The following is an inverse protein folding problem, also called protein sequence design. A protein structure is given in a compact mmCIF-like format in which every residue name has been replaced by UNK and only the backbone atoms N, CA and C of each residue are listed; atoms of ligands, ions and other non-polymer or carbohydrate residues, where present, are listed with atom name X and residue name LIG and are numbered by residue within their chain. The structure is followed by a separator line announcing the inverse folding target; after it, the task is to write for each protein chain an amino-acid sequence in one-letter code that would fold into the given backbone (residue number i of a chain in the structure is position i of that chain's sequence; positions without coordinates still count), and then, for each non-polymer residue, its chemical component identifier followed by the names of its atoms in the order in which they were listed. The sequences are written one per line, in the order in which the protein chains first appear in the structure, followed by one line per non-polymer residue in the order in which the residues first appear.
data_IF_127230384527
#
_entry.id   IF_127230384527
#
_cell.length_a   1.000
_cell.length_b   1.000
_cell.length_c   1.000
_cell.angle_alpha   90.00
_cell.angle_beta   90.00
_cell.angle_gamma   90.00
#
_symmetry.space_group_name_H-M   'P 1'
#
loop_
_entity.id
_entity.type
_entity.pdbx_description
1 polymer ?
#
# COMPACT_ATOMS: atom_id res chain seq x y z
N UNK A 1 -15.97 -2.52 16.94
CA UNK A 1 -15.76 -1.07 16.33
C UNK A 1 -14.69 -2.16 15.10
N UNK A 2 -14.82 -2.51 14.24
CA UNK A 2 -14.14 -3.10 13.63
C UNK A 2 -12.93 -2.31 12.64
N UNK A 3 -11.63 -2.28 13.34
CA UNK A 3 -10.99 -1.04 12.85
C UNK A 3 -10.15 -1.71 11.40
N UNK A 4 -11.20 -2.32 10.41
CA UNK A 4 -10.73 -2.46 8.79
C UNK A 4 -10.38 -1.20 8.08
N UNK A 5 -9.71 -1.31 6.98
CA UNK A 5 -9.92 -0.26 5.63
C UNK A 5 -9.66 -1.27 4.18
N UNK A 6 -10.56 -0.89 3.71
CA UNK A 6 -10.24 -1.52 2.29
C UNK A 6 -9.54 -0.17 1.48
N UNK A 7 -8.12 -0.58 1.07
CA UNK A 7 -7.32 0.08 -0.14
C UNK A 7 -7.31 -1.06 -1.10
N UNK A 8 -7.74 -0.38 -2.42
CA UNK A 8 -7.40 -1.06 -3.69
C UNK A 8 -7.38 -0.04 -4.72
N UNK A 9 -7.00 -0.67 -5.67
CA UNK A 9 -6.74 -0.10 -6.95
C UNK A 9 -6.54 -1.25 -8.06
N UNK A 10 -7.05 -0.58 -9.54
CA UNK A 10 -7.53 -2.09 -10.33
C UNK A 10 -6.28 -2.72 -10.83
N UNK A 11 -6.00 -3.82 -10.94
CA UNK A 11 -4.52 -4.30 -11.35
C UNK A 11 -5.36 -5.75 -12.50
N UNK A 12 -3.93 -6.55 -12.99
CA UNK A 12 -4.16 -7.10 -13.95
C UNK A 12 -3.39 -8.28 -13.63
N UNK A 13 -3.95 -9.48 -13.29
CA UNK A 13 -2.76 -10.42 -12.60
C UNK A 13 -2.67 -11.48 -14.30
N UNK A 14 -1.66 -12.21 -14.68
CA UNK A 14 -1.18 -12.77 -15.54
C UNK A 14 -1.06 -14.07 -15.26
N UNK A 15 -1.20 -14.73 -15.06
CA UNK A 15 -0.81 -16.03 -14.79
C UNK A 15 -0.32 -17.24 -15.91
N UNK A 16 1.00 -17.65 -15.54
CA UNK A 16 1.71 -18.78 -16.66
C UNK A 16 1.70 -19.81 -15.70
N UNK A 17 0.92 -20.76 -17.01
CA UNK A 17 1.12 -22.25 -16.60
C UNK A 17 2.11 -23.06 -17.43
N UNK A 18 2.83 -24.05 -16.69
CA UNK A 18 3.44 -24.83 -17.75
C UNK A 18 3.29 -26.08 -17.89
N UNK A 19 1.89 -26.29 -18.86
CA UNK A 19 1.41 -27.24 -19.20
C UNK A 19 0.83 -27.77 -18.13
N UNK A 20 -0.25 -28.75 -18.63
CA UNK A 20 -0.91 -30.09 -17.32
C UNK A 20 -1.58 -29.07 -16.47
N UNK A 21 -2.06 -27.98 -16.41
CA UNK A 21 -2.76 -27.04 -15.10
C UNK A 21 -1.29 -27.04 -13.86
N UNK A 22 -0.50 -26.86 -14.30
CA UNK A 22 0.70 -26.46 -13.46
C UNK A 22 0.89 -25.10 -13.34
N UNK A 23 0.98 -24.83 -12.42
CA UNK A 23 1.35 -23.43 -11.79
C UNK A 23 3.27 -23.04 -12.34
N UNK A 24 3.51 -21.86 -13.18
CA UNK A 24 4.72 -21.44 -13.10
C UNK A 24 4.78 -20.13 -12.85
N UNK A 25 4.33 -19.26 -13.36
CA UNK A 25 4.58 -17.56 -12.86
C UNK A 25 3.04 -16.68 -12.56
N UNK A 26 3.17 -16.04 -11.89
CA UNK A 26 2.39 -14.93 -12.02
C UNK A 26 3.03 -13.28 -12.27
N UNK A 27 2.26 -12.62 -12.76
CA UNK A 27 2.76 -11.42 -12.71
C UNK A 27 1.88 -10.70 -12.80
N UNK A 28 1.76 -9.08 -11.57
CA UNK A 28 0.60 -8.40 -12.13
C UNK A 28 1.00 -6.99 -12.41
N UNK A 29 0.34 -6.39 -12.89
CA UNK A 29 0.00 -5.34 -13.48
C UNK A 29 -0.39 -4.19 -13.67
N UNK A 30 -0.12 -2.68 -12.60
CA UNK A 30 -0.96 -1.81 -11.99
C UNK A 30 -0.96 -0.39 -12.83
N UNK A 31 -1.86 -0.06 -12.32
CA UNK A 31 -1.79 1.78 -12.69
C UNK A 31 -0.81 2.63 -11.91
N UNK A 32 0.74 2.52 -11.91
CA UNK A 32 1.41 3.05 -11.05
C UNK A 32 1.15 4.06 -10.72
N UNK A 33 -0.07 5.32 -11.56
CA UNK A 33 -0.63 6.44 -10.88
C UNK A 33 -1.34 6.34 -9.19
N UNK A 34 -2.21 5.66 -10.06
CA UNK A 34 -3.63 4.76 -8.76
C UNK A 34 -2.69 4.23 -7.66
N UNK A 35 -1.49 3.79 -7.70
CA UNK A 35 -1.25 2.85 -6.52
C UNK A 35 -0.29 3.68 -6.00
N UNK A 36 0.31 4.19 -6.62
CA UNK A 36 1.12 5.45 -5.41
C UNK A 36 0.53 6.65 -4.72
N UNK A 37 -1.16 6.65 -5.06
CA UNK A 37 -2.03 7.26 -4.18
C UNK A 37 -2.29 6.65 -2.50
N UNK A 38 -2.51 4.93 -3.29
CA UNK A 38 -3.05 4.50 -1.96
C UNK A 38 -1.81 4.58 -0.58
N UNK A 39 -0.45 4.75 -1.46
CA UNK A 39 0.61 4.90 -0.16
C UNK A 39 0.60 5.85 0.97
N UNK A 40 -0.01 7.41 0.61
CA UNK A 40 -0.36 8.05 1.96
C UNK A 40 -1.59 8.00 2.76
N UNK A 41 -2.81 7.23 2.32
CA UNK A 41 -3.96 6.85 2.15
C UNK A 41 -3.51 5.55 3.80
N UNK A 42 -2.53 4.31 3.52
CA UNK A 42 -2.17 3.51 3.71
C UNK A 42 -1.44 3.66 5.30
N UNK A 43 -0.34 5.16 5.41
CA UNK A 43 0.45 5.73 5.87
C UNK A 43 -0.51 6.32 7.45
N UNK A 44 -1.39 7.09 6.78
CA UNK A 44 -2.47 8.16 7.55
C UNK A 44 -3.06 6.86 8.37
N UNK A 45 -3.57 5.90 7.78
CA UNK A 45 -4.39 4.65 8.34
C UNK A 45 -3.28 3.91 9.79
N UNK A 46 -1.98 4.26 9.12
CA UNK A 46 -1.60 3.05 9.93
C UNK A 46 -0.73 4.05 11.52
N UNK A 47 -0.81 5.31 11.19
CA UNK A 47 -0.69 6.26 12.60
C UNK A 47 -1.87 6.57 13.01
N UNK A 48 -2.67 6.39 12.69
CA UNK A 48 -4.24 6.79 13.25
C UNK A 48 -4.24 5.36 14.45
N UNK A 49 -3.85 4.32 13.74
CA UNK A 49 -3.77 3.10 14.37
C UNK A 49 -2.51 3.08 15.77
N UNK A 50 -1.31 3.83 15.52
CA UNK A 50 -0.27 3.80 16.39
C UNK A 50 0.79 2.06 15.98
N UNK A 51 0.72 1.82 14.65
CA UNK A 51 0.86 0.25 13.91
C UNK A 51 2.63 0.90 13.70
N UNK A 52 2.88 2.27 13.43
CA UNK A 52 4.07 2.73 13.09
C UNK A 52 5.08 2.51 14.30
N UNK A 53 6.51 1.90 13.83
CA UNK A 53 7.51 2.08 14.07
C UNK A 53 7.79 4.19 14.20
N UNK A 54 8.67 4.10 15.13
CA UNK A 54 9.59 5.62 15.17
C UNK A 54 10.13 6.40 13.70
N UNK A 55 10.71 5.19 13.29
CA UNK A 55 11.62 5.58 12.08
C UNK A 55 10.61 5.64 10.88
N UNK A 56 9.27 4.69 10.76
CA UNK A 56 8.52 4.46 9.67
C UNK A 56 7.64 5.81 9.54
N UNK A 57 7.40 6.36 11.20
CA UNK A 57 6.21 7.32 11.24
C UNK A 57 7.27 8.64 10.40
N UNK A 58 8.96 8.72 11.31
CA UNK A 58 9.45 10.08 10.73
C UNK A 58 9.43 9.89 9.60
N UNK A 59 9.56 8.58 8.83
CA UNK A 59 9.52 8.66 7.14
C UNK A 59 8.25 9.26 6.45
N UNK A 60 7.06 8.88 6.67
CA UNK A 60 5.82 8.72 6.73
C UNK A 60 5.57 10.30 6.76
N UNK A 61 5.89 10.85 7.51
CA UNK A 61 5.79 11.91 7.61
C UNK A 61 6.57 13.14 7.14
N UNK A 62 7.44 13.11 6.87
CA UNK A 62 8.12 13.68 6.38
C UNK A 62 8.49 13.93 4.45
N UNK A 63 8.28 12.45 4.32
CA UNK A 63 8.85 12.15 2.83
C UNK A 63 6.83 11.89 1.87
N UNK A 64 5.31 11.72 3.01
CA UNK A 64 4.09 10.91 2.02
C UNK A 64 3.45 12.51 2.80
N UNK A 65 3.22 12.76 4.16
CA UNK A 65 2.53 13.23 4.61
C UNK A 65 3.10 14.34 5.69
N UNK A 66 3.69 15.56 5.05
CA UNK A 66 4.58 16.85 5.51
C UNK A 66 3.17 17.60 6.75
N UNK A 67 2.45 17.43 6.11
CA UNK A 67 0.87 18.18 6.86
C UNK A 67 1.05 17.52 8.23
N UNK A 68 1.57 16.45 8.98
CA UNK A 68 1.31 15.56 10.05
C UNK A 68 2.48 15.95 10.74
N UNK A 69 3.89 15.78 10.09
CA UNK A 69 5.05 15.75 11.06
C UNK A 69 5.32 17.40 11.13
N UNK A 70 4.82 18.73 10.99
CA UNK A 70 4.94 20.09 10.57
C UNK A 70 3.83 20.43 12.15
N UNK A 71 3.34 19.47 12.26
CA UNK A 71 2.06 20.02 13.92
C UNK A 71 2.62 19.67 15.67
N UNK A 72 3.87 19.91 15.49
CA UNK A 72 5.03 19.35 16.91
C UNK A 72 5.18 20.96 17.21
#
# INVERSE_FOLDING_TARGET
MTSGATLDADNISILTYAGGGRFSKEQDVYNPAEFAQLVPAWCRRAIGLGTLGEAEFEWCTQVLLPEIGSAS
#
